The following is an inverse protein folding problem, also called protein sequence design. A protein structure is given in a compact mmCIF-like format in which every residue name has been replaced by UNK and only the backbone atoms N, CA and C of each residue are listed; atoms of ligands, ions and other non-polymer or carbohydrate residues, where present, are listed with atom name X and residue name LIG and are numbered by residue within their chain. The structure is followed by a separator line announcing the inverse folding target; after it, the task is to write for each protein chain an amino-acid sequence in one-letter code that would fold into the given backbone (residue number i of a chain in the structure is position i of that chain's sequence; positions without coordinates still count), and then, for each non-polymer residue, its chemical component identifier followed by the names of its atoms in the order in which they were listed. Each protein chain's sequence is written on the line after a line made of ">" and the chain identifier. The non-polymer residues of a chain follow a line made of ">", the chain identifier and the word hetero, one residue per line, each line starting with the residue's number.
data_IF_692144037560
#
_entry.id   IF_692144037560
#
_cell.length_a   1.000
_cell.length_b   1.000
_cell.length_c   1.000
_cell.angle_alpha   90.00
_cell.angle_beta   90.00
_cell.angle_gamma   90.00
#
_symmetry.space_group_name_H-M   'P 1'
#
loop_
_entity.id
_entity.type
_entity.pdbx_description
1 polymer ?
#
# COMPACT_ATOMS: atom_id res chain seq x y z
N UNK A 1 8.24 1.37 -2.49
CA UNK A 1 7.93 2.05 -1.56
C UNK A 1 8.71 2.08 -0.21
N UNK A 2 8.91 3.48 0.26
CA UNK A 2 9.88 3.38 1.40
C UNK A 2 9.72 4.82 1.87
N UNK A 3 10.48 4.89 3.46
CA UNK A 3 10.97 5.89 3.98
C UNK A 3 10.87 7.26 3.19
N UNK A 4 11.76 7.23 2.26
CA UNK A 4 11.89 8.64 1.05
C UNK A 4 10.22 9.04 0.77
N UNK A 5 9.63 8.23 1.04
CA UNK A 5 8.34 8.76 0.53
C UNK A 5 7.70 10.13 1.22
N UNK A 6 7.97 10.33 2.80
CA UNK A 6 7.76 11.08 3.84
C UNK A 6 8.11 12.76 2.99
N UNK A 7 9.20 12.51 2.17
CA UNK A 7 9.70 13.88 1.61
C UNK A 7 8.51 14.51 0.93
N UNK A 8 7.36 14.57 -0.05
CA UNK A 8 6.87 14.87 -0.12
C UNK A 8 6.23 14.12 -1.53
N UNK A 9 6.42 13.32 -1.68
CA UNK A 9 5.92 12.06 -2.95
C UNK A 9 5.00 12.09 -3.30
N UNK A 10 4.19 11.50 -3.61
CA UNK A 10 2.41 11.77 -4.73
C UNK A 10 1.88 10.77 -3.95
N UNK A 11 2.27 10.03 -3.05
CA UNK A 11 1.65 8.71 -1.77
C UNK A 11 1.40 9.86 -0.84
N UNK A 12 2.17 10.52 -0.43
CA UNK A 12 2.17 11.11 1.04
C UNK A 12 1.61 12.06 1.07
N UNK A 13 1.30 12.54 -0.51
CA UNK A 13 0.29 13.97 -0.38
C UNK A 13 -1.01 13.38 -0.73
N UNK A 14 -1.22 12.48 -1.67
CA UNK A 14 -2.77 11.87 -0.94
C UNK A 14 -3.18 10.99 0.54
N UNK A 15 -2.67 10.75 1.18
CA UNK A 15 -2.31 10.08 2.20
C UNK A 15 -2.98 11.22 3.47
N UNK A 16 -1.48 12.10 3.56
CA UNK A 16 -1.87 13.58 4.27
C UNK A 16 -3.64 14.18 3.67
N UNK A 17 -3.74 14.52 2.25
CA UNK A 17 -4.94 14.75 2.59
C UNK A 17 -6.06 13.98 2.81
N UNK A 18 -5.99 12.68 2.52
CA UNK A 18 -7.31 11.63 2.98
C UNK A 18 -7.18 11.28 4.92
N UNK A 19 -5.74 12.02 5.63
CA UNK A 19 -5.62 12.17 7.05
C UNK A 19 -6.69 13.25 7.26
N UNK A 20 -6.49 14.70 6.68
CA UNK A 20 -7.25 15.62 7.00
C UNK A 20 -8.94 15.71 6.85
N UNK A 21 -9.19 14.28 6.20
CA UNK A 21 -10.72 14.25 6.34
C UNK A 21 -11.03 12.75 7.15
N UNK A 22 -10.02 12.67 8.19
CA UNK A 22 -10.36 11.17 8.82
C UNK A 22 -10.13 10.26 7.99
N UNK A 23 -9.70 9.62 7.00
CA UNK A 23 -10.16 8.17 5.77
C UNK A 23 -8.83 7.40 5.62
N UNK A 24 -8.71 6.45 6.85
CA UNK A 24 -7.74 5.80 6.78
C UNK A 24 -7.03 5.50 5.17
N UNK A 25 -5.38 5.22 4.96
CA UNK A 25 -5.26 4.75 3.73
C UNK A 25 -4.29 3.88 3.90
N UNK A 26 -4.67 2.97 3.01
CA UNK A 26 -3.68 1.83 2.40
C UNK A 26 -3.06 1.67 1.35
N UNK A 27 -1.72 1.68 1.53
CA UNK A 27 -0.81 1.79 0.12
C UNK A 27 -0.53 0.12 -0.04
N UNK A 28 -1.16 0.07 -1.78
CA UNK A 28 -0.42 -0.56 -2.54
C UNK A 28 1.33 -0.66 -3.05
N UNK A 29 2.13 -1.12 -3.35
CA UNK A 29 3.26 -0.71 -4.11
C UNK A 29 3.98 -1.75 -4.82
N UNK A 30 4.93 -1.80 -5.61
CA UNK A 30 5.36 -2.48 -6.41
C UNK A 30 6.82 -3.17 -5.47
N UNK A 31 7.27 -2.94 -4.55
CA UNK A 31 7.95 -3.14 -3.64
C UNK A 31 7.77 -2.22 -2.29
N UNK A 32 8.32 -3.30 -1.29
CA UNK A 32 8.55 -1.94 -0.07
C UNK A 32 9.96 -2.19 0.35
N UNK A 33 10.50 -0.85 0.60
CA UNK A 33 11.58 -0.98 1.09
C UNK A 33 11.88 -0.42 2.59
N UNK A 34 13.42 0.09 2.66
CA UNK A 34 13.48 0.14 4.57
C UNK A 34 13.06 1.68 4.72
N UNK A 35 12.30 1.72 5.63
CA UNK A 35 11.73 2.99 6.99
C UNK A 35 10.05 3.17 6.56
N UNK A 36 9.72 1.77 5.49
CA UNK A 36 7.91 2.20 5.27
C UNK A 36 7.12 2.31 6.23
N UNK A 37 7.74 1.94 7.54
CA UNK A 37 6.55 2.01 9.06
C UNK A 37 6.26 3.15 9.42
N UNK A 38 7.49 4.29 8.67
CA UNK A 38 7.27 5.80 9.20
C UNK A 38 6.40 6.28 8.47
N UNK A 39 5.44 5.58 7.53
CA UNK A 39 4.35 6.17 6.46
C UNK A 39 3.02 6.28 7.33
N UNK A 40 3.07 5.72 8.62
CA UNK A 40 2.00 5.77 9.55
C UNK A 40 1.45 7.41 9.86
N UNK A 41 2.71 8.22 9.90
CA UNK A 41 2.69 9.15 10.22
C UNK A 41 1.92 10.47 9.61
N UNK A 42 2.04 10.15 8.55
CA UNK A 42 1.14 10.93 6.94
C UNK A 42 -0.13 9.85 7.02
N UNK A 43 -0.78 9.01 7.36
CA UNK A 43 -2.18 8.74 7.58
C UNK A 43 -1.98 7.24 6.64
N UNK A 44 -0.86 6.75 6.11
CA UNK A 44 -1.00 5.34 5.86
C UNK A 44 -1.39 4.00 6.60
N UNK A 45 -2.05 3.80 7.30
CA UNK A 45 -2.43 3.14 8.30
C UNK A 45 -1.29 1.50 7.63
N UNK A 46 -1.40 1.20 6.68
CA UNK A 46 -0.71 -0.33 6.25
C UNK A 46 -0.43 -0.13 4.71
N UNK A 47 0.83 -0.75 4.27
CA UNK A 47 1.76 -0.96 3.56
C UNK A 47 1.71 -2.43 3.03
N UNK A 48 1.60 -2.73 1.41
CA UNK A 48 1.49 -4.16 0.58
C UNK A 48 2.76 -4.21 -0.11
N UNK A 49 3.27 -5.00 -0.39
CA UNK A 49 4.13 -4.92 -1.58
C UNK A 49 3.12 -6.00 -2.61
N UNK A 50 3.14 -5.76 -3.81
CA UNK A 50 1.90 -6.47 -4.44
C UNK A 50 2.95 -7.47 -5.51
N UNK A 51 4.43 -7.77 -5.02
CA UNK A 51 5.12 -8.75 -5.66
C UNK A 51 4.72 -10.14 -4.44
N UNK A 52 3.94 -10.90 -5.17
CA UNK A 52 3.71 -12.64 -5.07
C UNK A 52 4.87 -13.29 -4.39
N UNK A 53 6.16 -13.85 -5.23
CA UNK A 53 7.34 -13.84 -5.16
C UNK A 53 8.76 -12.89 -5.46
N UNK A 54 9.53 -13.80 -5.07
CA UNK A 54 10.43 -12.92 -5.81
C UNK A 54 10.76 -13.79 -7.22
N UNK A 55 11.29 -12.32 -7.85
CA UNK A 55 11.27 -12.31 -9.94
C UNK A 55 11.85 -11.73 -10.02
N UNK A 56 12.61 -11.83 -11.66
CA UNK A 56 13.12 -10.78 -12.47
C UNK A 56 12.17 -9.33 -12.49
N UNK A 57 13.29 -8.28 -13.06
CA UNK A 57 12.03 -6.87 -12.91
C UNK A 57 11.02 -7.19 -13.95
N UNK A 58 11.78 -7.95 -15.19
CA UNK A 58 10.58 -8.06 -16.67
C UNK A 58 9.46 -8.41 -16.11
N UNK A 59 9.16 -9.49 -15.09
CA UNK A 59 8.54 -10.59 -14.86
C UNK A 59 7.36 -10.13 -13.87
N UNK A 60 7.77 -8.70 -13.10
CA UNK A 60 7.66 -8.31 -12.32
C UNK A 60 6.22 -6.73 -12.59
N UNK A 61 7.08 -6.74 -13.92
CA UNK A 61 6.21 -5.37 -14.98
C UNK A 61 5.20 -6.58 -15.38
N UNK A 62 6.10 -7.66 -16.11
CA UNK A 62 4.74 -8.38 -16.69
C UNK A 62 3.51 -8.91 -16.03
N UNK A 63 3.61 -9.15 -15.19
CA UNK A 63 2.33 -9.75 -13.93
C UNK A 63 1.97 -8.54 -12.87
N UNK A 64 2.36 -7.63 -13.44
CA UNK A 64 2.00 -6.09 -11.93
C UNK A 64 0.51 -5.63 -12.54
N UNK A 65 -0.14 -5.86 -13.49
CA UNK A 65 -1.28 -5.71 -13.13
C UNK A 65 -2.35 -6.57 -12.52
N UNK A 66 -2.13 -8.14 -12.44
CA UNK A 66 -2.81 -9.40 -11.90
C UNK A 66 -2.24 -8.98 -10.60
N UNK A 67 -0.65 -9.23 -10.22
CA UNK A 67 -0.45 -9.06 -8.57
C UNK A 67 -1.09 -7.92 -8.07
N UNK A 68 -1.64 -6.70 -8.61
CA UNK A 68 -2.05 -5.29 -8.02
C UNK A 68 -3.55 -5.96 -7.49
N UNK A 69 -4.41 -6.70 -8.74
CA UNK A 69 -5.44 -6.84 -8.68
C UNK A 69 -5.72 -7.70 -7.37
N UNK A 70 -5.58 -8.90 -7.58
CA UNK A 70 -4.97 -9.80 -6.24
C UNK A 70 -4.86 -9.53 -5.08
N UNK A 71 -4.05 -8.82 -5.12
CA UNK A 71 -3.43 -7.87 -3.49
C UNK A 71 -4.91 -6.86 -3.30
N UNK A 72 -5.47 -6.39 -3.98
CA UNK A 72 -6.24 -5.46 -4.02
C UNK A 72 -7.50 -6.20 -3.29
N UNK A 73 -8.12 -7.35 -3.93
CA UNK A 73 -8.58 -8.07 -3.40
C UNK A 73 -8.82 -8.50 -2.04
N UNK A 74 -7.70 -9.55 -1.78
CA UNK A 74 -6.98 -9.79 -0.63
C UNK A 74 -7.28 -8.52 0.43
N UNK A 75 -6.95 -7.38 0.29
CA UNK A 75 -7.03 -5.95 1.21
C UNK A 75 -8.51 -6.12 1.51
N UNK A 76 -9.28 -5.73 0.75
CA UNK A 76 -10.53 -5.72 0.61
C UNK A 76 -11.50 -6.60 1.26
N UNK A 77 -11.04 -8.09 1.43
CA UNK A 77 -12.02 -9.44 1.80
C UNK A 77 -11.68 -8.93 3.07
N UNK A 78 -10.09 -9.03 3.54
CA UNK A 78 -9.67 -8.51 4.97
C UNK A 78 -10.58 -7.34 5.35
N UNK A 79 -10.39 -6.39 5.16
CA UNK A 79 -11.12 -5.43 5.57
C UNK A 79 -12.60 -5.69 5.72
N UNK A 80 -13.78 -6.27 4.57
CA UNK A 80 -14.71 -6.61 5.08
C UNK A 80 -14.99 -7.70 5.90
N UNK A 81 -14.55 -8.94 6.06
CA UNK A 81 -14.43 -9.40 7.03
C UNK A 81 -14.16 -9.36 8.46
N UNK A 82 -13.98 -8.05 8.79
CA UNK A 82 -13.19 -7.06 9.97
C UNK A 82 -14.27 -6.51 10.56
N UNK A 83 -14.46 -6.00 9.29
CA UNK A 83 -16.11 -5.02 9.78
C UNK A 83 -17.48 -5.58 10.08
N UNK A 84 -17.55 -7.19 10.39
CA UNK A 84 -18.10 -7.61 10.60
C UNK A 84 -17.93 -8.49 12.19
N UNK A 85 -16.96 -8.06 12.69
CA UNK A 85 -16.82 -8.90 13.67
C UNK A 85 -16.50 -7.82 14.71
N UNK A 86 -18.18 -7.78 15.11
CA UNK A 86 -18.37 -7.01 15.90
C UNK A 86 -18.02 -7.93 17.97
#
# INVERSE_FOLDING_TARGET
>A
MDGQTLGGKTPAGVAKLAQSMEIPTVALAGSLGDGCDALRQVGIVACFSVLSKPCSLAQALASGAENLTATAFQVAGMMVTLSHRD
#
